data_IF_783143041553
#
_entry.id   IF_783143041553
#
_cell.length_a   1.000
_cell.length_b   1.000
_cell.length_c   1.000
_cell.angle_alpha   90.00
_cell.angle_beta   90.00
_cell.angle_gamma   90.00
#
_symmetry.space_group_name_H-M   'P 1'
#
loop_
_entity.id
_entity.type
_entity.pdbx_description
1 polymer ?
#
# COMPACT_ATOMS: atom_id res chain seq x y z
N UNK A 1 23.04 13.05 -2.27
CA UNK A 1 22.66 12.31 -2.82
C UNK A 1 21.09 12.25 -2.12
N UNK A 2 20.63 12.37 -1.11
CA UNK A 2 19.48 11.61 0.40
C UNK A 2 18.51 12.95 0.01
N UNK A 3 19.20 13.87 -0.01
CA UNK A 3 17.80 15.28 -0.17
C UNK A 3 17.11 15.35 -0.95
N UNK A 4 17.53 14.39 -2.78
CA UNK A 4 16.65 14.77 -3.72
C UNK A 4 15.09 13.83 -3.12
N UNK A 5 14.88 13.15 -2.20
CA UNK A 5 14.09 12.44 -2.22
C UNK A 5 13.18 13.06 -1.12
N UNK A 6 13.66 14.01 -0.60
CA UNK A 6 12.20 15.13 0.25
C UNK A 6 11.82 15.96 -0.57
N UNK A 7 12.10 16.42 -2.04
CA UNK A 7 11.15 16.83 -2.81
C UNK A 7 9.99 15.99 -3.33
N UNK A 8 10.48 14.68 -3.45
CA UNK A 8 9.46 13.99 -4.57
C UNK A 8 7.87 13.56 -3.62
N UNK A 9 6.91 14.13 -4.06
CA UNK A 9 5.43 13.70 -3.27
C UNK A 9 4.86 13.19 -4.27
N UNK A 10 4.55 11.74 -3.48
CA UNK A 10 3.59 10.72 -4.34
C UNK A 10 2.39 10.89 -3.75
N UNK A 11 1.47 12.06 -4.73
CA UNK A 11 0.15 12.08 -4.51
C UNK A 11 -0.82 12.33 -5.66
N UNK A 12 -1.79 12.81 -6.06
CA UNK A 12 -2.19 12.85 -7.48
C UNK A 12 -2.01 14.29 -7.51
N UNK A 13 -2.21 15.04 -6.47
CA UNK A 13 -2.32 16.79 -7.55
C UNK A 13 -0.50 16.83 -7.46
N UNK A 14 0.38 16.86 -6.93
CA UNK A 14 1.59 17.01 -7.35
C UNK A 14 2.41 15.95 -7.85
N UNK A 15 2.05 14.72 -8.38
CA UNK A 15 2.69 14.41 -9.43
C UNK A 15 2.01 14.31 -11.46
N UNK A 16 3.07 14.62 -11.85
CA UNK A 16 2.50 14.86 -13.57
C UNK A 16 3.18 13.54 -14.12
N UNK A 17 2.65 12.82 -15.10
CA UNK A 17 3.09 12.00 -15.81
C UNK A 17 4.64 11.94 -15.58
N UNK A 18 5.32 12.69 -16.35
CA UNK A 18 6.77 13.09 -16.47
C UNK A 18 7.50 12.39 -14.91
N UNK A 19 6.86 13.34 -14.23
CA UNK A 19 7.28 13.19 -12.80
C UNK A 19 7.09 11.90 -11.97
N UNK A 20 5.79 10.87 -12.86
CA UNK A 20 6.01 9.22 -12.37
C UNK A 20 6.51 8.43 -13.16
N UNK A 21 7.04 8.50 -14.21
CA UNK A 21 7.80 8.11 -15.29
C UNK A 21 9.47 7.89 -14.70
N UNK A 22 9.82 9.48 -14.02
CA UNK A 22 11.29 9.17 -13.75
C UNK A 22 10.98 8.74 -12.31
N UNK A 23 10.39 8.92 -11.34
CA UNK A 23 10.51 8.30 -10.15
C UNK A 23 10.19 6.42 -10.54
N UNK A 24 9.36 6.28 -11.42
CA UNK A 24 9.53 4.41 -11.70
C UNK A 24 10.82 4.02 -12.17
N UNK A 25 11.76 4.88 -12.99
CA UNK A 25 12.78 4.68 -13.02
C UNK A 25 13.82 4.76 -12.69
N UNK A 26 13.80 5.95 -11.42
CA UNK A 26 14.73 5.98 -10.60
C UNK A 26 14.99 4.97 -9.02
N UNK A 27 13.37 4.43 -8.95
CA UNK A 27 13.21 3.36 -8.37
C UNK A 27 13.72 1.86 -8.70
N UNK A 28 13.27 1.45 -9.94
CA UNK A 28 13.63 -0.02 -10.84
C UNK A 28 14.93 0.12 -10.80
N UNK A 29 16.23 0.96 -11.02
CA UNK A 29 17.54 1.05 -11.01
C UNK A 29 18.15 1.04 -9.90
N UNK A 30 17.72 1.63 -8.72
CA UNK A 30 17.89 1.25 -7.35
C UNK A 30 17.77 0.06 -6.66
N UNK A 31 16.56 -0.61 -6.64
CA UNK A 31 16.56 -1.76 -7.00
C UNK A 31 16.77 -2.78 -7.46
N UNK A 32 17.47 -2.34 -8.51
CA UNK A 32 18.25 -3.25 -9.67
C UNK A 32 20.09 -3.26 -8.92
N UNK A 33 20.70 -1.98 -9.07
CA UNK A 33 21.54 -2.24 -8.37
C UNK A 33 22.08 -2.88 -6.79
N UNK A 34 20.59 -2.30 -6.22
CA UNK A 34 21.01 -2.56 -4.41
C UNK A 34 20.29 -4.33 -3.87
N UNK A 35 19.62 -4.70 -5.07
CA UNK A 35 18.45 -5.76 -4.83
C UNK A 35 17.47 -5.03 -3.50
N UNK A 36 16.08 -5.80 -3.92
CA UNK A 36 14.84 -5.75 -2.86
C UNK A 36 14.92 -5.32 -1.80
N UNK A 37 15.77 -6.50 -0.97
CA UNK A 37 15.42 -6.71 0.35
C UNK A 37 16.68 -5.41 1.24
N UNK A 38 17.70 -5.42 1.00
CA UNK A 38 18.73 -4.28 0.96
C UNK A 38 18.12 -2.86 0.42
N UNK A 39 17.34 -2.96 -0.41
CA UNK A 39 16.56 -1.59 -0.53
C UNK A 39 15.55 -1.01 0.31
N UNK A 40 14.76 -1.87 0.72
CA UNK A 40 13.53 -1.63 1.90
C UNK A 40 14.09 -1.97 3.16
N UNK A 41 15.16 -2.22 3.73
CA UNK A 41 16.07 -2.21 4.88
C UNK A 41 16.32 -0.60 4.88
N UNK A 42 17.22 0.06 3.83
CA UNK A 42 17.29 1.40 3.52
C UNK A 42 15.90 2.48 3.70
N UNK A 43 15.07 2.03 2.99
CA UNK A 43 14.03 2.84 3.19
C UNK A 43 13.34 3.06 4.48
N UNK A 44 13.38 1.87 5.78
CA UNK A 44 12.57 1.74 6.83
C UNK A 44 14.03 2.30 8.29
N UNK A 45 15.15 2.72 7.40
CA UNK A 45 15.97 3.34 8.37
C UNK A 45 15.57 4.74 9.02
N UNK A 46 15.34 4.82 10.34
CA UNK A 46 14.74 6.12 11.33
C UNK A 46 15.58 7.21 10.35
N UNK A 47 16.73 7.43 10.25
CA UNK A 47 17.71 8.47 10.10
C UNK A 47 17.28 8.93 8.64
N UNK A 48 16.71 8.27 8.10
CA UNK A 48 16.26 8.41 6.50
C UNK A 48 14.51 8.61 6.11
N UNK A 49 13.56 8.60 7.64
CA UNK A 49 12.57 8.62 7.20
C UNK A 49 11.77 9.91 6.90
N UNK A 50 12.89 11.33 7.33
CA UNK A 50 11.86 12.95 6.97
C UNK A 50 12.30 12.67 5.39
N UNK A 51 13.14 12.14 4.76
CA UNK A 51 13.61 12.06 3.22
C UNK A 51 12.91 11.61 2.61
N UNK A 52 11.75 10.50 3.09
CA UNK A 52 10.82 9.24 2.38
C UNK A 52 10.10 9.61 2.67
N UNK A 53 9.35 10.83 3.65
CA UNK A 53 7.89 11.38 3.76
C UNK A 53 6.84 11.55 2.71
N UNK A 54 7.62 11.75 1.76
CA UNK A 54 6.93 12.33 0.59
C UNK A 54 6.79 10.97 -0.29
N UNK A 55 7.55 10.19 -0.08
CA UNK A 55 6.85 9.29 -1.55
C UNK A 55 6.69 7.94 -0.75
N UNK A 56 6.72 7.85 0.61
CA UNK A 56 6.20 7.27 1.33
C UNK A 56 5.05 7.76 2.24
N UNK A 57 4.02 8.46 2.20
CA UNK A 57 3.12 9.44 3.25
C UNK A 57 2.56 8.40 3.59
N UNK A 58 2.02 8.61 5.07
CA UNK A 58 1.10 7.89 6.40
C UNK A 58 0.17 9.02 6.52
N UNK A 59 0.31 10.18 5.68
CA UNK A 59 -0.72 11.16 6.87
C UNK A 59 -2.21 11.13 5.99
N UNK A 60 -2.13 10.92 4.96
CA UNK A 60 -3.43 10.43 4.48
C UNK A 60 -3.70 9.39 3.51
N UNK A 61 -4.81 9.06 4.02
CA UNK A 61 -5.05 7.19 2.92
C UNK A 61 -5.17 7.22 2.13
N UNK A 62 -5.30 8.89 0.73
CA UNK A 62 -5.69 8.38 -0.22
C UNK A 62 -4.07 9.04 -0.94
N UNK A 63 -3.31 9.80 0.21
CA UNK A 63 -1.97 9.85 -0.60
C UNK A 63 -1.59 8.24 -0.42
N UNK A 64 -1.07 7.75 0.81
CA UNK A 64 -1.06 6.26 0.77
C UNK A 64 -1.44 5.53 0.06
N UNK A 65 -2.59 5.01 -0.46
CA UNK A 65 -2.79 3.90 -1.18
C UNK A 65 -2.39 4.70 -2.90
N UNK A 66 -2.31 6.07 -3.13
CA UNK A 66 -1.84 6.32 -4.50
C UNK A 66 -0.12 5.43 -4.19
N UNK A 67 0.31 6.22 -3.34
CA UNK A 67 2.23 5.21 -3.06
C UNK A 67 1.80 3.82 -3.42
N UNK A 68 1.01 3.19 -2.83
CA UNK A 68 1.18 2.01 -2.56
C UNK A 68 0.73 1.07 -4.23
N UNK A 69 -0.47 1.51 -4.54
CA UNK A 69 -1.01 1.74 -6.25
C UNK A 69 0.31 2.10 -7.03
N UNK A 70 1.06 3.09 -6.89
CA UNK A 70 2.31 2.99 -7.48
C UNK A 70 3.26 2.24 -7.49
N UNK A 71 4.18 2.02 -6.23
CA UNK A 71 5.12 0.72 -6.13
C UNK A 71 4.62 -0.35 -6.42
N UNK A 72 3.31 -0.89 -6.47
CA UNK A 72 2.99 -2.02 -7.06
C UNK A 72 2.70 -2.63 -8.67
N UNK A 73 2.15 -1.18 -9.22
CA UNK A 73 2.33 -1.35 -10.41
C UNK A 73 3.64 -1.15 -11.49
N UNK A 74 4.30 -0.81 -10.45
CA UNK A 74 5.95 -1.05 -11.37
C UNK A 74 7.09 -2.05 -10.89
N UNK A 75 6.52 -2.94 -9.87
CA UNK A 75 6.55 -4.47 -9.29
C UNK A 75 7.60 -4.06 -8.13
N UNK A 76 7.69 -3.72 -7.41
CA UNK A 76 8.50 -2.83 -6.25
C UNK A 76 7.55 -2.97 -5.36
N UNK A 77 6.28 -3.70 -5.26
CA UNK A 77 5.44 -3.60 -3.96
C UNK A 77 5.66 -4.35 -2.68
N UNK A 78 6.30 -4.84 -2.66
CA UNK A 78 7.33 -5.45 -0.92
C UNK A 78 8.03 -4.26 -0.37
N UNK A 79 8.32 -3.26 -1.10
CA UNK A 79 8.44 -1.80 -0.14
C UNK A 79 7.53 -1.06 0.36
N UNK A 80 6.33 -1.55 0.37
CA UNK A 80 4.87 -1.02 0.75
C UNK A 80 4.34 -1.46 1.53
N UNK A 81 4.87 -2.95 2.92
CA UNK A 81 4.36 -3.38 3.70
C UNK A 81 3.70 -2.58 4.91
N UNK A 82 4.49 -1.94 5.24
CA UNK A 82 4.63 -0.75 6.43
C UNK A 82 3.31 0.12 6.14
N UNK A 83 3.01 0.55 4.83
CA UNK A 83 1.99 1.70 4.40
C UNK A 83 0.85 0.88 4.29
N UNK A 84 0.51 -0.76 4.20
CA UNK A 84 -0.82 -1.27 3.97
C UNK A 84 -0.93 -1.91 5.22
N UNK A 85 0.13 -1.62 5.94
CA UNK A 85 -0.38 -1.79 8.00
C UNK A 85 -0.75 -0.87 8.34
N UNK A 86 -0.17 0.46 7.90
CA UNK A 86 -0.97 1.47 8.21
C UNK A 86 -2.07 1.73 7.94
N UNK A 87 -2.83 1.66 6.87
CA UNK A 87 -3.78 1.61 6.19
C UNK A 87 -4.93 0.78 6.96
N UNK A 88 -4.37 -0.62 7.72
CA UNK A 88 -5.95 -1.42 8.37
C UNK A 88 -5.67 -0.88 9.81
N UNK A 89 -4.51 -0.21 10.40
CA UNK A 89 -4.47 0.17 11.51
C UNK A 89 -5.27 1.52 11.93
N UNK A 90 -5.66 2.32 10.54
CA UNK A 90 -5.84 3.54 10.20
C UNK A 90 -7.78 3.76 11.17
N UNK A 91 -7.70 4.60 11.76
CA UNK A 91 -9.35 4.46 12.17
C UNK A 91 -10.86 4.62 11.12
N UNK A 92 -11.07 3.72 10.45
CA UNK A 92 -12.06 3.89 9.20
C UNK A 92 -12.61 5.24 10.04
N UNK A 93 -13.18 5.78 8.91
CA UNK A 93 -14.36 6.98 9.16
C UNK A 93 -15.72 5.82 9.39
N UNK A 94 -16.11 6.08 10.67
CA UNK A 94 -17.89 5.91 10.45
C UNK A 94 -18.26 6.33 9.73
N UNK A 95 -19.24 5.59 8.77
CA UNK A 95 -20.17 6.04 8.05
C UNK A 95 -21.26 6.67 8.96
N UNK A 96 -21.21 7.88 8.76
CA UNK A 96 -22.27 9.08 8.99
C UNK A 96 -23.04 8.91 7.38
N UNK A 97 -24.22 8.03 7.94
CA UNK A 97 -25.06 7.97 7.18
C UNK A 97 -26.11 9.59 6.67
N UNK A 98 -25.93 10.00 5.82
CA UNK A 98 -26.55 11.01 5.34
C UNK A 98 -27.73 10.61 3.67
N UNK A 99 -28.44 10.87 3.74
CA UNK A 99 -28.88 10.44 2.72
C UNK A 99 -29.03 11.47 0.99
N UNK A 100 -28.77 10.31 0.11
CA UNK A 100 -28.88 11.27 -0.84
C UNK A 100 -28.00 12.10 -2.13
N UNK A 101 -26.98 11.69 -2.55
CA UNK A 101 -27.35 11.60 -4.49
C UNK A 101 -25.95 11.14 -4.63
N UNK A 102 -25.93 10.56 -5.90
CA UNK A 102 -24.91 9.74 -6.80
C UNK A 102 -23.68 10.00 -6.77
N UNK A 103 -22.68 9.33 -6.60
CA UNK A 103 -21.41 8.57 -7.39
C UNK A 103 -21.12 7.48 -6.97
N UNK A 104 -21.49 5.99 -7.69
CA UNK A 104 -21.18 4.81 -7.81
C UNK A 104 -19.89 4.38 -7.32
N UNK A 105 -19.07 4.06 -6.52
CA UNK A 105 -18.71 3.46 -5.58
C UNK A 105 -18.79 2.07 -5.68
N UNK A 106 -17.93 1.15 -6.78
CA UNK A 106 -18.48 -0.21 -6.51
C UNK A 106 -17.64 -1.21 -5.56
N UNK A 107 -17.98 -0.89 -4.21
CA UNK A 107 -17.61 -1.45 -3.15
C UNK A 107 -18.38 -3.05 -3.18
N UNK A 108 -17.75 -4.24 -3.78
CA UNK A 108 -17.69 -4.73 -3.22
C UNK A 108 -17.40 -5.60 -1.90
N UNK A 109 -18.15 -5.46 -0.69
CA UNK A 109 -18.07 -6.23 0.07
C UNK A 109 -19.25 -7.59 0.14
N UNK A 110 -18.36 -8.71 -0.10
CA UNK A 110 -19.07 -9.57 0.93
C UNK A 110 -19.04 -10.15 1.75
N UNK A 111 -20.15 -9.18 2.78
CA UNK A 111 -20.10 -9.98 4.27
C UNK A 111 -19.92 -11.24 4.66
N UNK A 112 -19.52 -11.93 4.76
CA UNK A 112 -20.17 -13.19 6.07
C UNK A 112 -21.17 -13.87 6.34
N UNK A 113 -21.38 -15.19 6.54
CA UNK A 113 -21.66 -15.47 7.30
C UNK A 113 -21.10 -17.55 7.76
N UNK A 114 -21.51 -17.21 9.20
CA UNK A 114 -21.00 -17.82 10.19
C UNK A 114 -22.00 -18.72 10.74
N UNK A 115 -22.21 -20.03 10.51
CA UNK A 115 -22.30 -21.29 11.83
C UNK A 115 -22.06 -22.29 10.77
N UNK A 116 -22.15 -23.53 11.70
CA UNK A 116 -21.61 -23.26 13.30
C UNK A 116 -21.22 -25.55 13.06
N UNK A 117 -20.39 -25.79 14.15
CA UNK A 117 -20.07 -27.41 14.16
C UNK A 117 -20.60 -28.46 14.02
N UNK A 118 -20.45 -29.73 13.55
CA UNK A 118 -20.32 -31.00 14.83
C UNK A 118 -20.26 -32.16 13.96
N UNK A 119 -19.35 -32.76 15.34
CA UNK A 119 -19.37 -34.53 15.24
C UNK A 119 -18.49 -34.98 14.37
N UNK A 120 -17.42 -35.55 14.50
CA UNK A 120 -16.86 -37.01 14.11
C UNK A 120 -17.78 -38.20 13.22
N UNK A 121 -16.79 -38.46 12.47
CA UNK A 121 -16.86 -40.25 12.83
C UNK A 121 -15.70 -40.96 11.69
N UNK A 122 -14.97 -42.05 12.46
CA UNK A 122 -14.16 -42.57 11.84
C UNK A 122 -14.50 -43.80 10.83
N UNK A 123 -14.34 -43.87 9.57
CA UNK A 123 -13.82 -44.98 8.75
C UNK A 123 -13.03 -45.65 8.07
N UNK A 124 -11.94 -46.73 7.98
CA UNK A 124 -11.22 -47.14 7.41
C UNK A 124 -11.93 -47.78 5.84
N UNK A 125 -11.46 -48.00 4.46
CA UNK A 125 -11.40 -49.04 3.50
C UNK A 125 -10.52 -49.20 2.01
N UNK A 126 -10.16 -50.10 2.43
CA UNK A 126 -8.88 -50.35 0.94
C UNK A 126 -9.36 -51.23 0.12
N UNK A 127 -9.15 -50.78 -1.34
CA UNK A 127 -8.48 -51.51 -2.35
C UNK A 127 -8.11 -50.75 -3.14
#
# INVERSE_FOLDING_TARGET
MVLIFKVIKMNEDDTTSSSRIFVKQLFLEIAEYKGLPKFNERLKDETLQGYFEGIMPKDHPKKTRFAINFFTSIGLGGLTDGLREHLKNMPKPTAAIHPESSSSSSSGSSSSDSDSGTDSDSSSDSE
#
